data_IF_416954650483
#
_entry.id   IF_416954650483
#
_cell.length_a   1.000
_cell.length_b   1.000
_cell.length_c   1.000
_cell.angle_alpha   90.00
_cell.angle_beta   90.00
_cell.angle_gamma   90.00
#
_symmetry.space_group_name_H-M   'P 1'
#
loop_
_entity.id
_entity.type
_entity.pdbx_description
1 polymer ?
#
# COMPACT_ATOMS: atom_id res chain seq x y z
N UNK A 1 13.90 -7.84 -19.00
CA UNK A 1 13.83 -5.94 -18.59
C UNK A 1 14.08 -5.37 -17.66
N UNK A 2 14.95 -5.97 -16.60
CA UNK A 2 15.61 -5.62 -15.20
C UNK A 2 14.48 -4.67 -13.61
N UNK A 3 13.41 -4.79 -14.14
CA UNK A 3 12.08 -4.84 -13.10
C UNK A 3 12.63 -5.74 -12.14
N UNK A 4 12.81 -5.24 -10.79
CA UNK A 4 12.83 -5.98 -9.56
C UNK A 4 11.33 -6.55 -8.83
N UNK A 5 10.58 -5.43 -8.92
CA UNK A 5 9.31 -5.51 -8.41
C UNK A 5 7.54 -4.95 -9.32
N UNK A 6 6.82 -5.10 -9.15
CA UNK A 6 5.76 -5.28 -9.95
C UNK A 6 4.27 -4.79 -8.76
N UNK A 7 3.56 -3.39 -9.35
CA UNK A 7 2.31 -3.46 -8.74
C UNK A 7 1.24 -3.61 -9.65
N UNK A 8 0.94 -5.20 -9.06
CA UNK A 8 -0.14 -5.96 -9.95
C UNK A 8 -1.94 -5.09 -9.60
N UNK A 9 -2.51 -5.15 -10.29
CA UNK A 9 -3.67 -4.50 -10.17
C UNK A 9 -5.25 -5.34 -10.91
N UNK A 10 -6.54 -5.68 -9.97
CA UNK A 10 -7.08 -6.24 -10.14
C UNK A 10 -8.31 -5.41 -9.98
N UNK A 11 -8.51 -4.24 -11.19
CA UNK A 11 -9.54 -3.63 -11.46
C UNK A 11 -11.01 -4.59 -12.79
N UNK A 12 -11.93 -3.95 -12.46
CA UNK A 12 -12.78 -4.38 -13.39
C UNK A 12 -13.39 -5.90 -13.18
N UNK A 13 -14.16 -5.98 -14.36
CA UNK A 13 -15.11 -7.53 -14.22
C UNK A 13 -13.61 -8.86 -13.85
N UNK A 14 -14.64 -9.34 -13.65
CA UNK A 14 -13.89 -10.77 -13.13
C UNK A 14 -13.77 -11.74 -14.40
N UNK A 15 -12.45 -12.05 -15.09
CA UNK A 15 -12.15 -13.26 -15.94
C UNK A 15 -12.06 -14.63 -16.02
N UNK A 16 -12.72 -15.39 -15.87
CA UNK A 16 -13.77 -15.94 -16.70
C UNK A 16 -15.10 -15.45 -15.89
N UNK A 17 -15.82 -15.22 -16.60
CA UNK A 17 -17.71 -15.23 -16.07
C UNK A 17 -18.05 -16.07 -14.82
N UNK A 18 -18.91 -15.43 -13.78
CA UNK A 18 -19.27 -16.14 -13.22
C UNK A 18 -18.32 -16.31 -11.85
N UNK A 19 -17.09 -16.15 -12.07
CA UNK A 19 -16.18 -16.25 -10.82
C UNK A 19 -16.45 -14.40 -9.70
N UNK A 20 -16.36 -14.66 -8.89
CA UNK A 20 -16.07 -13.77 -7.92
C UNK A 20 -14.42 -13.19 -7.25
N UNK A 21 -14.76 -12.25 -7.37
CA UNK A 21 -13.42 -11.32 -6.55
C UNK A 21 -12.77 -11.81 -5.19
N UNK A 22 -13.42 -12.67 -4.61
CA UNK A 22 -12.95 -13.39 -3.35
C UNK A 22 -13.48 -14.98 -3.20
N UNK A 23 -13.73 -15.28 -4.89
CA UNK A 23 -14.18 -16.78 -4.49
C UNK A 23 -12.64 -17.65 -5.06
N UNK A 24 -13.09 -18.44 -4.93
CA UNK A 24 -11.89 -19.77 -4.92
C UNK A 24 -10.80 -19.80 -6.00
N UNK A 25 -11.24 -19.81 -7.15
CA UNK A 25 -10.93 -19.04 -8.23
C UNK A 25 -10.08 -18.00 -8.46
N UNK A 26 -10.36 -16.92 -7.83
CA UNK A 26 -9.51 -15.93 -7.47
C UNK A 26 -8.77 -15.91 -6.86
N UNK A 27 -8.55 -16.33 -5.45
CA UNK A 27 -7.63 -16.75 -4.57
C UNK A 27 -6.46 -17.38 -4.77
N UNK A 28 -6.63 -18.93 -5.52
CA UNK A 28 -6.16 -19.58 -6.41
C UNK A 28 -5.10 -18.61 -7.42
N UNK A 29 -5.27 -17.87 -8.15
CA UNK A 29 -5.21 -17.30 -9.52
C UNK A 29 -4.12 -16.04 -8.45
N UNK A 30 -4.19 -15.15 -7.36
CA UNK A 30 -3.51 -14.63 -6.97
C UNK A 30 -2.43 -15.33 -6.08
N UNK A 31 -2.71 -16.29 -5.84
CA UNK A 31 -1.61 -17.23 -5.33
C UNK A 31 -0.62 -17.60 -6.10
N UNK A 32 -1.45 -17.64 -7.53
CA UNK A 32 -0.12 -18.44 -8.33
C UNK A 32 0.54 -17.44 -8.74
N UNK A 33 0.33 -15.77 -9.38
CA UNK A 33 0.21 -14.80 -9.49
C UNK A 33 1.97 -14.35 -8.51
N UNK A 34 1.53 -14.64 -7.73
CA UNK A 34 2.78 -14.50 -6.49
C UNK A 34 3.68 -15.75 -6.44
N UNK A 35 3.44 -16.58 -6.78
CA UNK A 35 4.43 -17.93 -6.68
C UNK A 35 5.25 -17.56 -8.17
N UNK A 36 4.65 -17.53 -9.05
CA UNK A 36 5.17 -17.42 -10.95
C UNK A 36 6.01 -15.58 -10.48
N UNK A 37 5.71 -15.01 -9.84
CA UNK A 37 6.74 -13.95 -10.04
C UNK A 37 8.07 -14.33 -9.02
N UNK A 38 7.74 -15.15 -7.48
CA UNK A 38 8.87 -15.59 -7.40
C UNK A 38 9.85 -16.51 -8.15
N UNK A 39 9.61 -17.45 -8.95
CA UNK A 39 10.22 -17.65 -9.89
C UNK A 39 10.86 -16.88 -10.71
N UNK A 40 10.66 -15.96 -11.10
CA UNK A 40 11.27 -14.71 -11.89
C UNK A 40 12.34 -13.98 -10.81
N UNK A 41 12.36 -13.91 -9.33
CA UNK A 41 12.84 -13.14 -8.33
C UNK A 41 12.07 -11.35 -8.31
N UNK A 42 10.61 -11.10 -8.54
CA UNK A 42 10.08 -10.16 -8.73
C UNK A 42 9.11 -10.23 -7.14
N UNK A 43 9.40 -9.17 -6.74
CA UNK A 43 8.25 -8.54 -5.26
C UNK A 43 7.10 -7.86 -6.16
N UNK A 44 5.94 -8.47 -5.36
CA UNK A 44 4.88 -8.23 -5.88
C UNK A 44 4.15 -6.91 -4.48
N UNK A 45 3.50 -6.30 -5.15
CA UNK A 45 2.70 -4.99 -4.82
C UNK A 45 1.07 -5.51 -5.16
N UNK A 46 0.05 -5.75 -4.18
CA UNK A 46 -0.70 -6.45 -4.93
C UNK A 46 -1.73 -5.51 -4.62
N UNK A 47 -2.94 -4.69 -5.67
CA UNK A 47 -3.87 -3.72 -5.27
C UNK A 47 -5.66 -4.84 -6.07
N UNK A 48 -6.33 -3.88 -5.67
CA UNK A 48 -7.88 -5.17 -5.57
C UNK A 48 -7.82 -6.67 -5.41
N UNK A 49 -6.89 -7.10 -4.64
CA UNK A 49 -6.57 -8.62 -4.39
C UNK A 49 -7.42 -8.92 -3.29
N UNK A 50 -7.40 -10.42 -2.78
CA UNK A 50 -8.28 -10.70 -1.62
C UNK A 50 -7.43 -10.16 -0.77
N UNK A 51 -8.16 -10.44 0.38
CA UNK A 51 -7.64 -10.17 2.18
C UNK A 51 -6.62 -10.71 2.57
N UNK A 52 -5.51 -10.13 2.96
CA UNK A 52 -4.55 -10.89 3.48
C UNK A 52 -4.80 -11.59 4.53
N UNK A 53 -3.95 -13.11 4.62
CA UNK A 53 -4.43 -14.20 5.31
C UNK A 53 -3.00 -14.67 6.04
N UNK A 54 -1.86 -13.96 6.13
CA UNK A 54 -0.64 -14.19 5.88
C UNK A 54 0.66 -14.67 5.06
N UNK A 55 0.34 -14.62 3.95
CA UNK A 55 0.69 -15.74 2.45
C UNK A 55 2.16 -14.86 2.41
N UNK A 56 2.10 -13.52 3.06
CA UNK A 56 3.27 -12.79 3.24
C UNK A 56 4.64 -12.84 3.74
N UNK A 57 3.95 -14.29 4.44
CA UNK A 57 5.30 -14.69 5.81
C UNK A 57 5.59 -16.20 4.81
N UNK A 58 4.74 -16.70 3.90
CA UNK A 58 5.00 -18.27 3.33
C UNK A 58 5.86 -17.54 2.03
N UNK A 59 5.31 -15.92 1.62
CA UNK A 59 6.13 -15.80 0.26
C UNK A 59 6.47 -14.19 0.24
N UNK A 60 7.75 -14.53 0.76
CA UNK A 60 7.99 -13.07 1.05
C UNK A 60 8.22 -11.85 -0.28
N UNK A 61 8.42 -12.83 -1.10
CA UNK A 61 8.51 -11.65 -2.44
C UNK A 61 6.75 -10.58 -2.58
N UNK A 62 5.69 -11.40 -1.93
CA UNK A 62 4.65 -10.83 -1.29
C UNK A 62 4.69 -9.58 -0.47
N UNK A 63 5.39 -8.02 -0.98
CA UNK A 63 5.76 -7.01 -0.25
C UNK A 63 4.62 -6.23 0.26
N UNK A 64 3.58 -6.33 -0.94
CA UNK A 64 2.66 -5.11 -0.30
C UNK A 64 1.06 -5.66 -0.44
N UNK A 65 0.53 -4.89 -0.17
CA UNK A 65 -1.66 -5.86 -0.62
C UNK A 65 -2.07 -4.89 0.25
N UNK A 66 -2.95 -4.02 -0.79
CA UNK A 66 -3.92 -2.72 -0.38
C UNK A 66 -5.10 -3.75 0.41
N UNK A 67 -5.83 -4.50 -0.55
CA UNK A 67 -7.24 -5.06 0.39
C UNK A 67 -7.73 -4.45 1.42
N UNK A 68 -8.05 -2.99 0.90
CA UNK A 68 -8.77 -2.05 1.81
C UNK A 68 -8.87 -1.03 0.85
N UNK A 69 -9.63 -0.02 1.26
CA UNK A 69 -9.80 1.04 0.78
C UNK A 69 -8.25 2.57 1.02
N UNK A 70 -7.39 2.35 0.03
CA UNK A 70 -6.44 3.57 0.51
C UNK A 70 -6.66 4.73 0.12
N UNK A 71 -5.83 5.80 0.21
CA UNK A 71 -5.63 6.95 -0.46
C UNK A 71 -6.71 7.33 -1.49
N UNK A 72 -6.77 6.45 -2.43
CA UNK A 72 -7.49 6.92 -3.81
C UNK A 72 -8.85 7.74 -3.40
N UNK A 73 -9.45 6.66 -2.55
CA UNK A 73 -10.93 6.78 -2.17
C UNK A 73 -10.99 8.05 -1.44
N UNK A 74 -10.09 8.98 -0.70
CA UNK A 74 -10.25 10.01 -0.22
C UNK A 74 -10.46 11.05 -1.14
N UNK A 75 -10.29 10.87 -2.61
CA UNK A 75 -10.59 11.86 -3.99
C UNK A 75 -12.21 11.28 -4.01
N UNK A 76 -12.21 10.55 -4.64
CA UNK A 76 -13.82 9.96 -5.07
C UNK A 76 -14.63 8.98 -4.05
N UNK A 77 -13.76 8.21 -3.03
CA UNK A 77 -15.17 7.49 -2.51
C UNK A 77 -15.59 7.60 -1.23
N UNK A 78 -14.69 8.94 -0.67
CA UNK A 78 -15.57 9.48 0.61
C UNK A 78 -14.98 8.53 1.15
N UNK A 79 -13.38 8.33 2.17
CA UNK A 79 -13.07 7.85 3.47
C UNK A 79 -13.67 8.96 4.28
N UNK A 80 -14.22 8.30 5.70
CA UNK A 80 -14.19 8.57 6.21
C UNK A 80 -12.99 9.08 7.42
N UNK A 81 -12.84 10.14 7.82
CA UNK A 81 -11.59 10.36 8.40
C UNK A 81 -11.28 9.99 9.59
N UNK A 82 -11.58 8.87 10.06
CA UNK A 82 -11.88 7.49 11.04
C UNK A 82 -10.93 6.44 10.53
N UNK A 83 -11.26 6.90 9.14
CA UNK A 83 -11.00 5.12 8.15
C UNK A 83 -9.27 4.98 8.73
N UNK A 84 -8.44 5.05 8.53
CA UNK A 84 -7.15 5.58 9.06
C UNK A 84 -6.86 5.13 10.23
N UNK A 85 -7.63 5.51 11.19
CA UNK A 85 -7.15 5.03 12.30
C UNK A 85 -7.91 3.30 12.85
N UNK A 86 -9.01 3.30 12.09
CA UNK A 86 -9.42 1.54 12.13
C UNK A 86 -8.54 0.89 11.81
N UNK A 87 -8.01 1.13 10.84
CA UNK A 87 -6.76 -0.12 9.52
C UNK A 87 -5.95 -0.29 10.37
N UNK A 88 -5.00 0.16 11.55
CA UNK A 88 -4.34 -0.38 12.28
C UNK A 88 -4.47 -1.26 13.04
N UNK A 89 -5.84 -1.61 13.29
CA UNK A 89 -6.40 -2.42 14.40
C UNK A 89 -7.45 -3.30 13.60
N UNK A 90 -7.22 -3.47 12.08
CA UNK A 90 -8.25 -4.44 11.45
C UNK A 90 -7.74 -4.87 10.50
N UNK A 91 -7.51 -4.43 8.94
CA UNK A 91 -6.55 -4.56 7.96
C UNK A 91 -5.42 -5.39 8.30
N UNK A 92 -4.52 -4.58 9.08
CA UNK A 92 -3.15 -4.73 9.64
C UNK A 92 -2.71 -5.99 10.30
N UNK A 93 -3.98 -6.45 11.05
CA UNK A 93 -3.63 -7.91 11.32
C UNK A 93 -3.50 -8.51 10.55
N UNK A 94 -4.13 -8.59 9.34
CA UNK A 94 -3.77 -9.47 8.09
C UNK A 94 -2.13 -9.31 7.64
N UNK A 95 -1.68 -8.46 8.31
CA UNK A 95 -0.30 -8.17 7.40
C UNK A 95 -0.07 -6.67 6.83
N UNK A 96 0.94 -6.45 5.99
CA UNK A 96 1.14 -5.04 6.26
C UNK A 96 0.20 -4.55 4.96
N UNK A 97 0.15 -3.15 4.62
CA UNK A 97 -0.97 -2.76 3.91
C UNK A 97 -0.03 -1.39 2.71
N UNK A 98 0.06 -1.70 1.70
CA UNK A 98 -0.16 -0.20 1.03
C UNK A 98 -0.83 0.81 1.01
N UNK A 99 -1.10 1.47 1.98
CA UNK A 99 -2.37 2.29 1.61
C UNK A 99 -2.12 3.59 0.92
N UNK A 100 -0.60 3.41 0.61
CA UNK A 100 -0.34 4.82 -0.86
C UNK A 100 -0.56 6.04 0.09
N UNK A 101 0.12 6.91 1.15
CA UNK A 101 -0.27 7.35 2.03
C UNK A 101 1.18 8.87 1.57
N UNK A 102 1.00 10.15 1.94
CA UNK A 102 1.83 10.96 1.40
C UNK A 102 1.43 11.96 0.64
N UNK A 103 -0.25 12.20 0.50
CA UNK A 103 -0.91 13.39 -0.44
C UNK A 103 -0.46 14.35 0.61
N UNK A 104 0.38 15.85 0.14
CA UNK A 104 0.57 16.97 0.32
C UNK A 104 -0.14 18.11 0.15
N UNK A 105 -0.42 18.21 -0.83
CA UNK A 105 -1.53 18.96 -1.70
C UNK A 105 -3.24 18.20 -1.51
N UNK A 106 -3.86 18.96 -0.53
CA UNK A 106 -5.48 18.34 -0.05
C UNK A 106 -6.41 18.04 -0.91
N UNK A 107 -6.17 19.52 -1.94
CA UNK A 107 -7.23 19.91 -2.82
C UNK A 107 -7.13 19.51 -4.37
N UNK A 108 -7.99 18.60 -4.69
CA UNK A 108 -7.93 18.11 -5.91
C UNK A 108 -8.15 19.09 -7.31
N UNK A 109 -8.52 20.37 -6.52
CA UNK A 109 -8.53 21.54 -7.60
C UNK A 109 -7.37 22.28 -7.91
N UNK A 110 -6.42 21.78 -6.87
CA UNK A 110 -5.04 22.88 -6.96
C UNK A 110 -4.28 21.78 -8.58
N UNK A 111 -4.64 20.79 -9.10
CA UNK A 111 -4.95 20.29 -10.36
C UNK A 111 -5.47 20.32 -11.19
N UNK A 112 -6.97 20.25 -10.94
CA UNK A 112 -7.63 20.61 -12.08
C UNK A 112 -8.63 21.61 -10.96
N UNK A 113 -8.91 22.76 -11.72
CA UNK A 113 -9.95 23.50 -11.32
C UNK A 113 -11.69 23.18 -11.06
N UNK A 114 -11.53 22.23 -12.02
CA UNK A 114 -13.43 21.47 -11.86
C UNK A 114 -13.60 20.47 -10.92
N UNK A 115 -12.18 19.75 -10.79
CA UNK A 115 -12.34 19.08 -9.50
C UNK A 115 -12.15 18.97 -8.22
N UNK A 116 -13.70 19.28 -7.21
CA UNK A 116 -14.34 19.66 -5.86
C UNK A 116 -13.57 18.72 -4.91
N UNK A 117 -13.82 17.22 -5.34
CA UNK A 117 -12.87 16.37 -4.71
C UNK A 117 -12.08 16.68 -3.70
N UNK A 118 -11.31 16.95 -2.42
CA UNK A 118 -10.80 16.43 -1.33
C UNK A 118 -10.25 15.38 -0.57
N UNK A 119 -8.72 15.45 -0.31
CA UNK A 119 -8.43 14.52 0.50
C UNK A 119 -8.09 15.13 2.32
N UNK A 120 -9.48 13.99 3.28
CA UNK A 120 -9.99 15.18 4.29
C UNK A 120 -8.75 14.46 5.40
N UNK A 121 -7.93 14.91 4.84
CA UNK A 121 -6.56 14.84 6.35
C UNK A 121 -5.42 16.34 6.38
N UNK A 122 -4.65 16.13 7.24
CA UNK A 122 -3.65 17.22 7.35
C UNK A 122 -2.09 16.38 6.95
N UNK A 123 -1.24 17.55 6.90
CA UNK A 123 0.38 17.29 6.52
C UNK A 123 0.67 15.99 7.74
N UNK A 124 0.60 16.32 8.93
CA UNK A 124 0.37 16.52 10.24
C UNK A 124 0.23 14.23 10.06
N UNK A 125 -1.20 14.12 9.66
CA UNK A 125 -1.85 13.16 9.53
C UNK A 125 -1.06 12.08 8.11
N UNK A 126 -1.01 12.77 7.51
CA UNK A 126 -0.34 11.80 6.07
C UNK A 126 1.10 11.22 6.35
N UNK A 127 1.65 12.20 7.09
CA UNK A 127 3.22 11.82 8.19
C UNK A 127 3.16 10.72 8.70
N UNK A 128 2.51 10.89 9.61
CA UNK A 128 1.67 9.46 11.06
C UNK A 128 1.66 8.01 10.38
N UNK A 129 0.70 8.29 8.57
CA UNK A 129 0.18 6.98 8.06
C UNK A 129 1.56 6.38 7.84
N UNK A 130 2.99 7.04 7.40
CA UNK A 130 3.65 6.20 7.17
C UNK A 130 5.17 5.60 8.19
N UNK A 131 4.11 5.85 9.51
CA UNK A 131 4.25 5.11 10.92
C UNK A 131 3.17 4.03 11.42
N UNK A 132 2.08 3.97 11.28
CA UNK A 132 0.78 3.75 11.78
C UNK A 132 0.50 2.62 10.54
N UNK A 133 0.55 2.59 9.44
CA UNK A 133 0.62 1.94 8.19
C UNK A 133 1.92 1.32 7.69
N UNK A 134 1.91 0.17 8.42
CA UNK A 134 3.13 -0.53 8.37
C UNK A 134 3.22 -0.96 6.49
N UNK A 135 3.86 -1.28 6.18
CA UNK A 135 4.32 -1.70 4.69
C UNK A 135 5.50 -1.60 4.38
N UNK A 136 6.41 -2.73 3.92
CA UNK A 136 7.43 -2.66 3.97
C UNK A 136 8.08 -1.93 2.19
N UNK A 137 7.16 -1.64 1.33
CA UNK A 137 7.11 -1.10 0.60
C UNK A 137 6.30 0.44 0.89
N UNK A 138 6.96 1.66 1.04
CA UNK A 138 6.11 2.83 1.06
C UNK A 138 6.10 3.77 -0.31
N UNK A 139 4.96 4.01 -0.10
CA UNK A 139 4.77 4.84 -1.74
C UNK A 139 4.84 6.41 -0.98
N UNK A 140 4.83 7.18 -2.22
CA UNK A 140 5.15 8.90 -1.98
C UNK A 140 4.05 9.61 -2.78
N UNK A 141 2.72 9.51 -2.42
CA UNK A 141 1.46 9.31 -3.78
C UNK A 141 1.19 10.85 -3.91
N UNK A 142 1.86 11.81 -3.93
CA UNK A 142 1.84 13.12 -4.39
C UNK A 142 3.13 13.87 -5.55
N UNK A 143 2.43 14.64 -6.04
CA UNK A 143 3.63 15.35 -7.03
C UNK A 143 4.70 15.79 -6.66
N UNK A 144 5.87 15.83 -7.39
CA UNK A 144 7.24 16.27 -6.23
C UNK A 144 7.19 17.99 -6.47
N UNK A 145 6.46 18.33 -7.09
CA UNK A 145 6.73 19.63 -6.94
C UNK A 145 5.92 20.48 -5.47
N UNK A 146 4.75 19.14 -5.51
CA UNK A 146 3.68 19.54 -3.86
C UNK A 146 5.00 19.05 -3.05
N UNK A 147 5.72 17.91 -2.81
CA UNK A 147 7.11 17.83 -1.72
C UNK A 147 8.07 19.32 -1.83
N UNK A 148 8.36 19.71 -3.11
CA UNK A 148 9.47 20.87 -3.02
C UNK A 148 8.60 21.80 -1.92
N UNK A 149 7.68 21.93 -1.56
CA UNK A 149 6.92 23.12 -0.91
C UNK A 149 7.30 22.51 0.49
N UNK A 150 7.45 21.43 0.80
CA UNK A 150 7.71 21.03 2.30
C UNK A 150 8.78 19.97 2.17
N UNK A 151 10.02 20.41 2.05
CA UNK A 151 11.33 19.61 2.15
C UNK A 151 11.63 19.12 3.20
N UNK A 152 11.45 19.59 4.15
CA UNK A 152 10.92 19.08 5.98
C UNK A 152 10.63 17.77 6.04
N UNK A 153 9.20 18.35 5.67
CA UNK A 153 8.21 17.04 5.55
C UNK A 153 8.55 15.89 5.25
N UNK A 154 8.49 15.99 4.02
CA UNK A 154 9.48 15.11 2.92
C UNK A 154 10.54 14.36 3.05
N UNK A 155 11.53 14.71 4.19
CA UNK A 155 12.65 14.26 4.55
C UNK A 155 12.09 13.48 5.85
N UNK A 156 10.95 13.75 6.52
CA UNK A 156 11.00 12.43 7.36
C UNK A 156 10.12 11.47 6.78
N UNK A 157 9.70 11.20 5.09
CA UNK A 157 8.93 10.05 4.87
C UNK A 157 9.98 9.72 4.09
N UNK A 158 11.38 10.18 3.88
CA UNK A 158 12.48 9.29 3.81
C UNK A 158 13.38 8.40 4.60
N UNK A 159 13.43 9.27 6.43
CA UNK A 159 13.71 9.12 7.05
C UNK A 159 13.24 7.82 7.81
N UNK A 160 12.02 7.82 7.67
CA UNK A 160 10.99 6.61 8.07
C UNK A 160 10.88 5.30 7.61
N UNK A 161 10.99 5.27 6.33
CA UNK A 161 11.20 4.44 5.00
C UNK A 161 12.54 3.39 5.34
N UNK A 162 13.43 4.69 5.40
CA UNK A 162 15.00 3.66 5.94
C UNK A 162 15.34 3.64 7.44
N UNK A 163 14.02 3.96 8.19
CA UNK A 163 14.18 3.26 9.35
C UNK A 163 13.25 2.03 9.38
N UNK A 164 12.55 1.75 8.73
CA UNK A 164 11.78 0.66 9.23
C UNK A 164 12.57 -0.31 7.95
N UNK A 165 12.77 -0.23 7.33
CA UNK A 165 13.75 -1.10 6.18
C UNK A 165 14.73 -2.26 7.44
N UNK A 166 15.78 -0.98 8.21
CA UNK A 166 16.96 -1.34 9.31
C UNK A 166 15.81 -2.36 10.32
N UNK A 167 14.83 -1.76 10.93
CA UNK A 167 14.27 -2.64 11.86
C UNK A 167 13.66 -3.92 11.72
N UNK A 168 13.04 -3.78 10.44
CA UNK A 168 12.93 -5.24 9.90
C UNK A 168 14.11 -6.47 9.63
N UNK A 169 15.13 -5.53 9.12
CA UNK A 169 16.26 -6.34 9.27
C UNK A 169 16.66 -6.82 10.18
N UNK A 170 17.16 -6.50 11.32
CA UNK A 170 17.73 -6.73 12.72
C UNK A 170 16.36 -7.58 13.52
N UNK A 171 14.47 -7.59 12.50
CA UNK A 171 14.16 -8.50 13.52
C UNK A 171 14.46 -10.06 13.02
N UNK A 172 14.33 -10.08 11.52
CA UNK A 172 14.62 -11.01 10.50
C UNK A 172 16.07 -12.20 11.24
N UNK A 173 17.14 -11.52 11.60
CA UNK A 173 18.04 -11.72 12.39
C UNK A 173 17.96 -12.27 13.25
N UNK A 174 17.28 -12.43 14.50
CA UNK A 174 16.66 -12.99 15.78
C UNK A 174 16.06 -14.11 15.50
N UNK A 175 15.47 -14.48 14.68
CA UNK A 175 14.51 -15.29 14.07
C UNK A 175 15.53 -16.58 13.35
N UNK A 176 16.54 -16.66 13.30
CA UNK A 176 17.47 -17.65 12.32
C UNK A 176 18.62 -18.28 13.74
N UNK A 177 18.45 -17.58 14.52
CA UNK A 177 19.23 -18.52 15.18
C UNK A 177 18.81 -18.77 16.52
N UNK A 178 17.88 -20.09 16.17
CA UNK A 178 17.33 -21.00 16.86
C UNK A 178 17.59 -22.55 16.25
#
# INVERSE_FOLDING_TARGET
NGYTSVKSVYLGDIIPRGEHHYGQWMCNHYLYAVKKAADYKIMVNAHEATRPTGLCRTYPNLIGNESARGTEYESFGGNNVDHTTILPFTRLIGGPMDYTPGIFETHCSAMNPSNTSQVRSTLARQLALYVTMYSPLQMAADLPENYERFMDAFQFIKDVALRLQKLNAVSNRRHTSI
#
